data_IF_129647782557
#
_entry.id   IF_129647782557
#
_cell.length_a   1.000
_cell.length_b   1.000
_cell.length_c   1.000
_cell.angle_alpha   90.00
_cell.angle_beta   90.00
_cell.angle_gamma   90.00
#
_symmetry.space_group_name_H-M   'P 1'
#
loop_
_entity.id
_entity.type
_entity.pdbx_description
1 polymer ?
#
# COMPACT_ATOMS: atom_id res chain seq x y z
N UNK A 1 17.02 -1.78 -18.90
CA UNK A 1 15.43 -1.20 -19.00
C UNK A 1 15.70 -0.35 -18.84
N UNK A 2 14.97 1.26 -19.68
CA UNK A 2 14.91 2.65 -18.73
C UNK A 2 13.50 3.25 -18.07
N UNK A 3 13.69 3.44 -17.81
CA UNK A 3 12.38 4.60 -17.20
C UNK A 3 11.93 5.12 -18.52
N UNK A 4 10.24 5.33 -18.99
CA UNK A 4 9.97 5.29 -19.77
C UNK A 4 9.55 7.39 -19.75
N UNK A 5 8.12 7.04 -18.86
CA UNK A 5 7.48 8.51 -19.20
C UNK A 5 7.59 8.94 -17.65
N UNK A 6 8.30 10.17 -16.67
CA UNK A 6 8.00 10.24 -15.42
C UNK A 6 6.78 11.02 -15.48
N UNK A 7 5.75 10.89 -14.39
CA UNK A 7 4.92 10.79 -14.32
C UNK A 7 4.82 12.03 -13.49
N UNK A 8 5.30 12.49 -12.39
CA UNK A 8 5.94 13.59 -11.78
C UNK A 8 6.52 15.03 -12.21
N UNK A 9 7.05 14.60 -13.76
CA UNK A 9 7.25 15.84 -14.95
C UNK A 9 6.07 15.76 -15.98
N UNK A 10 5.76 15.16 -16.17
CA UNK A 10 4.39 14.82 -17.37
C UNK A 10 3.23 15.37 -16.75
N UNK A 11 2.90 15.42 -15.80
CA UNK A 11 1.95 15.73 -14.83
C UNK A 11 1.73 15.96 -13.97
N UNK A 12 3.09 16.63 -13.21
CA UNK A 12 3.14 17.17 -11.70
C UNK A 12 1.95 17.40 -11.00
N UNK A 13 0.35 18.21 -11.44
CA UNK A 13 -0.12 18.73 -10.56
C UNK A 13 -1.29 17.61 -10.50
N UNK A 14 -1.66 16.92 -11.26
CA UNK A 14 -2.71 15.51 -10.69
C UNK A 14 -1.91 14.53 -10.10
N UNK A 15 -0.08 14.35 -10.15
CA UNK A 15 0.58 13.60 -9.22
C UNK A 15 0.31 13.42 -7.82
N UNK A 16 0.57 15.34 -7.61
CA UNK A 16 0.23 16.12 -6.25
C UNK A 16 -0.40 15.87 -5.82
N UNK A 17 -1.76 16.20 -6.63
CA UNK A 17 -3.26 15.91 -5.78
C UNK A 17 -3.58 14.51 -5.49
N UNK A 18 -3.26 13.27 -6.09
CA UNK A 18 -3.41 12.07 -5.71
C UNK A 18 -2.30 12.18 -4.13
N UNK A 19 -1.14 12.66 -4.29
CA UNK A 19 -0.14 12.18 -2.81
C UNK A 19 -0.89 13.06 -1.86
N UNK A 20 -1.51 14.56 -1.77
CA UNK A 20 -2.23 15.12 -1.30
C UNK A 20 -3.69 14.52 -0.57
N UNK A 21 -4.22 13.78 -1.43
CA UNK A 21 -4.91 13.07 -1.05
C UNK A 21 -4.71 11.90 -0.33
N UNK A 22 -3.72 11.11 -0.68
CA UNK A 22 -2.74 10.18 0.40
C UNK A 22 -2.83 10.60 1.91
N UNK A 23 -2.31 11.70 1.75
CA UNK A 23 -2.09 12.09 3.32
C UNK A 23 -3.09 12.31 3.84
N UNK A 24 -4.35 12.83 3.52
CA UNK A 24 -5.54 13.26 4.00
C UNK A 24 -6.43 12.12 4.60
N UNK A 25 -5.83 10.88 3.92
CA UNK A 25 -6.49 9.75 4.22
C UNK A 25 -5.17 8.92 5.71
N UNK A 26 -4.12 9.19 5.53
CA UNK A 26 -3.41 9.07 6.81
C UNK A 26 -3.63 9.87 7.73
N UNK A 27 -3.44 11.23 7.69
CA UNK A 27 -3.60 11.97 8.97
C UNK A 27 -4.63 12.04 10.11
N UNK A 28 -5.81 11.23 9.52
CA UNK A 28 -7.28 10.88 10.08
C UNK A 28 -7.50 9.39 10.35
N UNK A 29 -7.58 9.00 11.28
CA UNK A 29 -8.57 7.87 11.51
C UNK A 29 -7.68 6.24 11.19
N UNK A 30 -6.44 5.69 10.31
CA UNK A 30 -5.81 4.71 10.41
C UNK A 30 -4.74 4.74 11.08
N UNK A 31 -4.11 3.87 11.69
CA UNK A 31 -2.62 3.65 12.14
C UNK A 31 -1.96 3.55 10.86
N UNK A 32 -0.53 4.35 11.43
CA UNK A 32 0.44 4.58 10.70
C UNK A 32 0.99 2.93 10.20
N UNK A 33 1.40 1.98 11.34
CA UNK A 33 1.65 1.06 10.78
C UNK A 33 1.04 -0.15 10.13
N UNK A 34 -0.47 0.58 10.63
CA UNK A 34 -1.42 -0.85 9.45
C UNK A 34 -1.68 -0.33 8.18
N UNK A 35 -1.23 1.03 7.69
CA UNK A 35 -1.82 1.16 6.60
C UNK A 35 0.05 0.70 6.09
N UNK A 36 0.95 0.87 6.76
CA UNK A 36 2.18 0.47 5.72
C UNK A 36 2.05 -0.90 5.80
N UNK A 37 1.44 -1.92 6.50
CA UNK A 37 1.17 -3.33 6.36
C UNK A 37 0.39 -3.54 5.01
N UNK A 38 -0.57 -3.08 4.58
CA UNK A 38 -1.42 -2.91 3.51
C UNK A 38 -0.58 -2.22 2.40
N UNK A 39 -0.04 -1.63 2.21
CA UNK A 39 1.11 -0.72 1.76
C UNK A 39 2.14 -1.67 0.84
N UNK A 40 2.81 -2.29 1.90
CA UNK A 40 3.73 -3.26 1.17
C UNK A 40 3.11 -4.73 0.82
N UNK A 41 1.51 -4.96 1.28
CA UNK A 41 1.47 -6.25 0.76
C UNK A 41 1.03 -5.79 -0.76
N UNK A 42 0.11 -4.72 -0.79
CA UNK A 42 -0.71 -4.03 -2.07
C UNK A 42 0.23 -4.23 -3.26
N UNK A 43 1.83 -3.47 -2.75
CA UNK A 43 2.80 -3.59 -3.68
C UNK A 43 3.33 -4.93 -4.13
N UNK A 44 3.73 -5.99 -2.93
CA UNK A 44 3.87 -7.24 -3.13
C UNK A 44 2.87 -7.67 -4.43
N UNK A 45 1.84 -7.75 -4.17
CA UNK A 45 0.59 -8.49 -4.93
C UNK A 45 0.64 -8.07 -6.59
N UNK A 46 1.14 -6.36 -6.82
CA UNK A 46 1.02 -5.95 -8.19
C UNK A 46 2.48 -5.89 -8.69
N UNK A 47 3.65 -6.30 -7.79
CA UNK A 47 5.05 -7.02 -8.44
C UNK A 47 5.87 -5.26 -8.52
N UNK A 48 5.00 -3.85 -7.38
CA UNK A 48 6.03 -2.87 -7.63
C UNK A 48 7.11 -2.83 -6.35
N UNK A 49 8.32 -3.01 -7.29
CA UNK A 49 9.47 -3.17 -6.97
C UNK A 49 9.50 -1.45 -6.34
N UNK A 50 9.53 -0.47 -6.72
CA UNK A 50 9.04 0.95 -6.76
C UNK A 50 8.70 1.44 -5.38
N UNK A 51 7.34 0.85 -5.07
CA UNK A 51 6.15 0.92 -3.95
C UNK A 51 7.08 0.06 -2.80
N UNK A 52 7.20 -0.99 -2.79
CA UNK A 52 8.03 -2.01 -1.62
C UNK A 52 9.31 -0.62 -0.96
N UNK A 53 10.34 -0.28 -2.20
CA UNK A 53 11.48 0.50 -1.82
C UNK A 53 11.13 1.42 -1.19
N UNK A 54 10.21 2.41 -1.62
CA UNK A 54 9.00 3.64 -0.89
C UNK A 54 9.10 3.28 0.48
N UNK A 55 8.31 2.26 0.63
CA UNK A 55 7.50 1.84 2.22
C UNK A 55 8.69 1.22 3.30
N UNK A 56 9.53 0.55 3.01
CA UNK A 56 11.07 0.14 3.22
C UNK A 56 11.77 1.27 4.10
N UNK A 57 12.05 2.07 3.05
CA UNK A 57 12.58 2.67 3.00
C UNK A 57 12.57 4.36 4.29
N UNK A 58 10.57 4.61 4.04
CA UNK A 58 10.11 5.62 5.47
C UNK A 58 9.95 4.80 6.69
N UNK A 59 10.30 3.13 6.59
CA UNK A 59 9.95 2.48 7.76
C UNK A 59 11.39 2.63 8.17
N UNK A 60 12.59 2.34 8.02
CA UNK A 60 13.95 2.60 8.40
C UNK A 60 14.27 4.35 8.75
N UNK A 61 13.64 5.12 7.87
CA UNK A 61 14.08 6.44 8.78
C UNK A 61 13.24 6.97 10.18
N UNK A 62 12.52 5.96 10.92
CA UNK A 62 11.86 5.83 11.70
C UNK A 62 12.26 4.62 12.99
N UNK A 63 13.24 4.39 12.78
CA UNK A 63 14.05 3.80 13.41
C UNK A 63 14.07 1.96 12.86
N UNK A 64 14.49 1.27 13.93
CA UNK A 64 14.80 -0.24 13.48
C UNK A 64 13.48 -0.83 12.91
N UNK A 65 14.00 -1.55 11.75
CA UNK A 65 12.81 -1.92 11.37
C UNK A 65 11.44 -2.86 11.85
N UNK A 66 10.47 -3.00 11.90
CA UNK A 66 9.53 -4.28 12.53
C UNK A 66 9.91 -5.65 11.89
N UNK A 67 10.23 -6.87 12.59
CA UNK A 67 10.65 -7.80 11.82
C UNK A 67 9.13 -7.92 11.20
N UNK A 68 8.29 -7.69 11.85
CA UNK A 68 6.31 -8.43 11.34
C UNK A 68 6.80 -8.12 9.80
N UNK A 69 7.21 -6.72 8.70
CA UNK A 69 7.54 -6.57 7.49
C UNK A 69 7.70 -7.56 6.88
N UNK A 70 8.72 -8.37 7.10
CA UNK A 70 9.00 -9.72 6.35
C UNK A 70 8.22 -10.53 6.11
N UNK A 71 7.26 -10.53 7.29
CA UNK A 71 6.33 -11.55 7.01
C UNK A 71 5.05 -11.73 6.40
N UNK A 72 4.88 -10.04 6.13
CA UNK A 72 3.61 -9.87 5.49
C UNK A 72 2.71 -10.61 4.31
N UNK A 73 4.03 -10.87 3.38
CA UNK A 73 4.01 -11.84 2.46
C UNK A 73 3.22 -13.42 2.43
N UNK A 74 3.77 -13.63 3.49
CA UNK A 74 3.04 -14.84 4.26
C UNK A 74 1.95 -14.09 5.92
N UNK A 75 1.65 -13.56 5.79
CA UNK A 75 0.69 -13.34 7.31
C UNK A 75 -0.18 -14.08 7.17
N UNK A 76 -0.74 -15.05 6.34
CA UNK A 76 -1.74 -15.96 7.28
C UNK A 76 -1.38 -17.31 7.70
N UNK A 77 0.16 -17.80 7.49
CA UNK A 77 0.84 -18.33 8.08
C UNK A 77 1.27 -18.51 9.47
N UNK A 78 1.22 -17.32 10.25
CA UNK A 78 1.64 -16.34 11.45
C UNK A 78 0.63 -15.72 12.39
N UNK A 79 0.82 -15.70 13.73
CA UNK A 79 0.03 -15.00 14.93
C UNK A 79 0.64 -14.01 14.98
N UNK A 80 1.32 -13.11 14.57
CA UNK A 80 2.23 -11.81 14.80
C UNK A 80 1.41 -10.93 14.87
N UNK A 81 0.25 -11.16 13.57
CA UNK A 81 -0.75 -9.99 13.33
C UNK A 81 -2.16 -9.87 13.54
N UNK A 82 -2.22 -8.84 14.63
CA UNK A 82 -3.94 -8.60 15.08
C UNK A 82 -5.15 -9.49 14.43
N UNK A 83 -5.87 -9.18 15.14
CA UNK A 83 -7.29 -9.66 13.57
C UNK A 83 -7.79 -8.62 13.17
N UNK A 84 -7.34 -7.01 13.63
CA UNK A 84 -7.51 -6.00 12.24
C UNK A 84 -6.16 -5.65 11.52
N UNK A 85 -5.14 -6.13 11.86
CA UNK A 85 -4.23 -6.49 10.98
C UNK A 85 -4.69 -6.92 9.59
N UNK A 86 -4.80 -8.52 10.34
CA UNK A 86 -5.20 -9.72 9.75
C UNK A 86 -6.28 -8.97 8.50
N UNK A 87 -7.53 -8.77 9.33
CA UNK A 87 -8.32 -8.00 8.39
C UNK A 87 -7.76 -7.09 7.09
N UNK A 88 -7.47 -6.16 7.51
CA UNK A 88 -7.19 -4.91 6.65
C UNK A 88 -5.80 -5.46 5.28
N UNK A 89 -5.10 -6.76 6.05
CA UNK A 89 -4.25 -7.72 5.05
C UNK A 89 -5.29 -8.46 4.10
N UNK A 90 -6.08 -9.09 4.20
CA UNK A 90 -7.45 -9.82 3.88
C UNK A 90 -8.13 -9.01 2.98
N UNK A 91 -8.54 -7.76 3.08
CA UNK A 91 -9.16 -6.85 2.24
C UNK A 91 -8.17 -6.17 1.11
N UNK A 92 -6.93 -5.90 1.71
CA UNK A 92 -5.85 -5.40 0.47
C UNK A 92 -5.99 -6.56 -0.27
N UNK A 93 -6.03 -7.80 0.29
CA UNK A 93 -5.84 -8.95 -1.40
C UNK A 93 -6.97 -8.78 -2.12
N UNK A 94 -8.38 -8.67 -1.31
CA UNK A 94 -9.15 -9.29 -2.33
C UNK A 94 -9.69 -7.63 -3.55
N UNK A 95 -9.09 -6.77 -2.50
CA UNK A 95 -9.64 -5.43 -3.87
C UNK A 95 -8.14 -5.46 -4.72
N UNK A 96 -6.89 -5.30 -4.14
CA UNK A 96 -5.83 -5.71 -5.14
C UNK A 96 -6.42 -6.46 -6.01
N UNK A 97 -6.65 -7.65 -6.12
CA UNK A 97 -7.05 -8.87 -6.74
C UNK A 97 -8.76 -8.74 -7.76
N UNK A 98 -9.10 -7.98 -7.74
CA UNK A 98 -10.81 -7.46 -8.02
C UNK A 98 -11.41 -7.67 -9.17
N UNK A 99 -9.74 -8.35 -10.46
CA UNK A 99 -10.23 -7.90 -11.58
C UNK A 99 -10.21 -9.65 -11.47
N UNK A 100 -9.76 -10.42 -10.86
CA UNK A 100 -9.19 -12.15 -10.83
C UNK A 100 -10.71 -12.62 -10.18
N UNK A 101 -11.36 -11.87 -8.88
CA UNK A 101 -12.19 -12.44 -8.48
C UNK A 101 -13.05 -11.63 -7.73
N UNK A 102 -14.45 -12.23 -7.34
CA UNK A 102 -15.09 -10.84 -6.83
C UNK A 102 -14.94 -11.33 -5.30
N UNK A 103 -14.89 -9.91 -4.84
CA UNK A 103 -14.87 -9.47 -3.18
C UNK A 103 -15.76 -10.61 -2.48
N UNK A 104 -15.70 -11.24 -1.45
CA UNK A 104 -16.26 -12.38 -0.74
C UNK A 104 -17.07 -11.64 0.30
N UNK A 105 -18.28 -11.88 0.86
CA UNK A 105 -18.99 -11.14 2.00
C UNK A 105 -18.14 -11.71 3.17
N UNK A 106 -17.40 -12.83 3.28
CA UNK A 106 -16.33 -13.27 4.57
C UNK A 106 -15.63 -12.15 4.40
N UNK A 107 -14.49 -11.55 3.89
CA UNK A 107 -13.93 -10.78 3.64
C UNK A 107 -14.75 -9.46 3.99
N UNK A 108 -16.01 -9.14 3.58
CA UNK A 108 -16.67 -7.47 4.03
C UNK A 108 -16.66 -7.88 5.45
N UNK A 109 -17.26 -9.16 6.19
CA UNK A 109 -17.36 -9.44 7.13
C UNK A 109 -16.15 -9.46 8.41
N UNK A 110 -15.07 -9.66 8.11
CA UNK A 110 -14.13 -9.66 8.74
C UNK A 110 -13.70 -8.00 8.89
N UNK A 111 -13.58 -7.31 7.53
CA UNK A 111 -13.11 -6.02 8.05
C UNK A 111 -14.47 -5.34 9.38
N UNK A 112 -15.35 -5.19 8.49
CA UNK A 112 -16.97 -4.99 9.40
C UNK A 112 -16.58 -4.82 10.86
N UNK A 113 -15.96 -6.22 11.28
CA UNK A 113 -15.69 -6.57 12.64
C UNK A 113 -14.79 -6.16 13.54
N UNK A 114 -13.55 -5.36 12.59
CA UNK A 114 -12.90 -4.72 13.11
C UNK A 114 -12.71 -3.36 13.06
N UNK A 115 -13.30 -2.82 12.05
CA UNK A 115 -13.48 -1.36 11.40
C UNK A 115 -14.46 -0.70 11.82
N UNK A 116 -14.84 0.54 12.10
CA UNK A 116 -15.99 1.59 12.06
C UNK A 116 -16.24 1.66 10.26
N UNK A 117 -17.23 2.12 9.94
CA UNK A 117 -17.56 2.22 8.94
C UNK A 117 -16.88 3.46 8.21
N UNK A 118 -16.71 5.01 8.72
CA UNK A 118 -15.70 5.23 8.10
C UNK A 118 -14.44 4.61 7.99
N UNK A 119 -13.82 4.42 9.12
CA UNK A 119 -12.34 3.41 8.78
C UNK A 119 -12.56 2.32 7.73
N UNK A 120 -13.18 1.78 7.38
CA UNK A 120 -13.84 0.44 6.10
C UNK A 120 -13.64 1.50 5.22
N UNK A 121 -14.11 2.68 4.78
CA UNK A 121 -14.42 3.21 3.94
C UNK A 121 -13.16 3.89 3.62
N UNK A 122 -12.56 4.97 4.40
CA UNK A 122 -11.10 5.24 4.38
C UNK A 122 -9.64 3.86 4.19
N UNK A 123 -9.61 2.81 4.65
CA UNK A 123 -8.94 1.78 4.12
C UNK A 123 -9.29 1.27 2.72
N UNK A 124 -10.51 1.38 2.24
CA UNK A 124 -10.76 0.80 1.08
C UNK A 124 -9.89 2.33 -0.18
N UNK A 125 -10.16 3.24 0.18
CA UNK A 125 -10.09 4.78 -0.20
C UNK A 125 -8.31 4.48 -0.17
N UNK A 126 -7.67 3.95 0.27
CA UNK A 126 -6.07 3.79 1.05
C UNK A 126 -5.64 2.64 -0.35
N UNK A 127 -6.25 1.61 -0.09
CA UNK A 127 -5.93 0.44 -0.91
C UNK A 127 -6.13 0.73 -2.68
N UNK A 128 -6.91 1.63 -2.71
CA UNK A 128 -7.26 2.29 -4.09
C UNK A 128 -5.94 3.74 -4.50
N UNK A 129 -5.55 4.21 -3.74
CA UNK A 129 -4.21 5.33 -3.94
C UNK A 129 -3.43 4.31 -3.76
N UNK A 130 -2.99 3.20 -3.06
CA UNK A 130 -1.69 2.62 -3.42
C UNK A 130 -1.23 1.63 -4.46
N UNK A 131 -2.44 1.30 -5.20
CA UNK A 131 -3.20 0.52 -6.96
C UNK A 131 -2.62 1.21 -7.58
N UNK A 132 -2.88 3.10 -7.42
CA UNK A 132 -2.70 3.75 -8.48
C UNK A 132 -0.84 3.93 -8.48
N UNK A 133 -0.75 4.13 -7.71
CA UNK A 133 1.08 4.47 -7.34
C UNK A 133 1.75 3.27 -8.05
N UNK A 134 1.34 2.22 -7.70
CA UNK A 134 1.76 1.01 -8.10
C UNK A 134 1.48 0.51 -9.79
N UNK A 135 0.12 1.32 -10.77
CA UNK A 135 0.27 0.89 -12.00
C UNK A 135 1.04 2.34 -12.03
N UNK A 136 0.89 3.46 -12.02
CA UNK A 136 2.40 4.51 -12.34
C UNK A 136 3.34 3.74 -12.29
N UNK A 137 3.75 3.38 -11.23
CA UNK A 137 5.26 2.41 -11.72
C UNK A 137 5.59 1.33 -12.90
N UNK A 138 4.32 0.52 -12.22
CA UNK A 138 4.46 -0.72 -13.56
C UNK A 138 4.29 0.32 -14.96
N UNK A 139 3.54 1.14 -15.29
CA UNK A 139 3.10 1.82 -16.85
C UNK A 139 4.36 2.59 -17.33
N UNK A 140 5.03 3.02 -16.35
CA UNK A 140 5.55 4.34 -16.71
C UNK A 140 7.42 3.50 -16.31
N UNK A 141 7.36 2.47 -15.78
CA UNK A 141 8.69 2.04 -15.84
C UNK A 141 9.50 2.52 -14.70
N UNK A 142 9.20 2.81 -13.19
CA UNK A 142 9.27 3.81 -12.13
C UNK A 142 10.03 2.40 -11.68
N UNK A 143 11.43 2.24 -10.97
CA UNK A 143 12.00 1.23 -10.38
C UNK A 143 12.63 1.41 -9.35
N UNK A 144 12.49 0.55 -8.69
CA UNK A 144 13.66 1.13 -7.09
C UNK A 144 15.23 1.00 -7.86
N UNK A 145 15.77 1.66 -6.71
CA UNK A 145 17.16 1.92 -7.29
C UNK A 145 18.02 1.43 -6.38
N UNK A 146 19.47 0.83 -6.17
CA UNK A 146 20.53 0.91 -5.40
C UNK A 146 20.53 1.50 -4.24
N UNK A 147 20.41 2.79 -4.74
CA UNK A 147 20.55 4.06 -3.42
C UNK A 147 19.24 4.06 -3.06
N UNK A 148 18.12 3.68 -2.06
CA UNK A 148 16.87 4.34 -1.59
C UNK A 148 16.74 5.70 -1.37
N UNK A 149 17.13 6.40 -1.66
CA UNK A 149 17.24 7.83 -1.65
C UNK A 149 16.28 8.38 -2.40
N UNK A 150 14.84 8.72 -2.34
CA UNK A 150 14.12 9.48 -3.44
C UNK A 150 15.45 9.92 -4.39
N UNK A 151 14.96 9.79 -5.95
CA UNK A 151 15.35 10.72 -6.93
C UNK A 151 14.51 12.20 -6.66
N UNK A 152 14.94 12.86 -5.96
CA UNK A 152 14.54 14.12 -6.35
C UNK A 152 14.69 14.09 -8.05
N UNK A 153 13.77 15.13 -8.90
CA UNK A 153 13.53 15.36 -9.97
C UNK A 153 14.08 16.92 -9.83
#
# INVERSE_FOLDING_TARGET
MTTRISPFVAAPQLVQQLMDYGRTLLDNGLEQDLVRLVAIRTSQINGSAAGLQLYYSEARKEGPLDPRLDLVVAWRDTDVFTPRERAALGWAEALTRVAEARVTDEAYQLVKAQFTDEEHVRLTLVIGVLNTFNRLAAGHGLRATADARPQAA
#
